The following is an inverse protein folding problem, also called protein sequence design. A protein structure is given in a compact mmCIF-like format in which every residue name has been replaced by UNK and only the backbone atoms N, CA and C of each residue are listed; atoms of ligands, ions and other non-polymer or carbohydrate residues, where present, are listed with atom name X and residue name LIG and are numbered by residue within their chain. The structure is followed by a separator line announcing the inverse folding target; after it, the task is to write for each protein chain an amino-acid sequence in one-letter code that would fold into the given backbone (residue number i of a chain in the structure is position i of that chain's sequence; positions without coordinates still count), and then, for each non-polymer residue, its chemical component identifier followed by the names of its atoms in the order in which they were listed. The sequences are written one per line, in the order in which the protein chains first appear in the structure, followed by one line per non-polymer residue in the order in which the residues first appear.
data_IF_630480768035
#
_entry.id   IF_630480768035
#
_cell.length_a   1.000
_cell.length_b   1.000
_cell.length_c   1.000
_cell.angle_alpha   90.00
_cell.angle_beta   90.00
_cell.angle_gamma   90.00
#
_symmetry.space_group_name_H-M   'P 1'
#
loop_
_entity.id
_entity.type
_entity.pdbx_description
1 polymer ?
#
# COMPACT_ATOMS: atom_id res chain seq x y z
N UNK A 1 -1.86 -9.06 6.81
CA UNK A 1 -0.81 -9.08 7.94
C UNK A 1 -0.06 -7.37 8.09
N UNK A 2 0.27 -7.10 8.96
CA UNK A 2 0.99 -5.75 9.19
C UNK A 2 2.64 -6.13 9.27
N UNK A 3 3.88 -5.52 8.64
CA UNK A 3 5.37 -6.15 8.90
C UNK A 3 6.00 -5.51 10.07
N UNK A 4 5.24 -3.96 10.53
CA UNK A 4 5.39 -3.75 11.61
C UNK A 4 4.92 -3.84 13.11
N UNK A 5 5.81 -3.41 14.11
CA UNK A 5 5.41 -3.54 15.10
C UNK A 5 4.48 -2.78 16.14
N UNK A 6 4.77 -1.47 15.30
CA UNK A 6 4.38 -0.14 15.94
C UNK A 6 4.09 0.76 14.83
N UNK A 7 2.66 1.17 14.75
CA UNK A 7 2.76 2.34 13.54
C UNK A 7 3.56 3.12 13.33
N UNK A 8 3.53 3.98 12.37
CA UNK A 8 4.62 4.84 12.18
C UNK A 8 4.00 6.38 11.64
N UNK A 9 5.32 7.09 12.23
CA UNK A 9 4.81 8.24 11.16
C UNK A 9 4.66 8.63 9.44
N UNK A 10 4.27 9.28 9.15
CA UNK A 10 3.42 9.50 7.81
C UNK A 10 4.77 9.55 6.82
N UNK A 11 5.74 9.92 7.09
CA UNK A 11 7.05 10.18 6.29
C UNK A 11 8.10 9.00 6.26
N UNK A 12 7.78 8.40 7.70
CA UNK A 12 8.66 6.91 7.40
C UNK A 12 7.77 5.65 6.90
N UNK A 13 6.68 6.08 7.05
CA UNK A 13 5.50 4.82 6.62
C UNK A 13 5.46 5.48 5.22
N UNK A 14 5.35 6.29 4.43
CA UNK A 14 5.50 6.52 3.16
C UNK A 14 6.58 5.76 2.35
N UNK A 15 7.96 6.12 2.64
CA UNK A 15 9.01 5.89 2.40
C UNK A 15 9.24 4.51 2.24
N UNK A 16 8.70 3.54 3.16
CA UNK A 16 8.56 1.88 3.23
C UNK A 16 7.97 1.52 1.59
N UNK A 17 6.53 2.03 1.94
CA UNK A 17 5.80 2.00 0.77
C UNK A 17 6.50 2.33 -0.59
N UNK A 18 7.19 3.30 -0.75
CA UNK A 18 7.67 3.43 -2.11
C UNK A 18 8.67 2.79 -2.52
N UNK A 19 9.70 2.64 -1.29
CA UNK A 19 11.12 1.37 -1.26
C UNK A 19 9.94 0.21 -1.64
N UNK A 20 9.10 -0.47 -1.21
CA UNK A 20 8.44 -1.79 -1.44
C UNK A 20 7.90 -1.87 -3.12
N UNK A 21 7.24 -0.50 -3.88
CA UNK A 21 7.05 -0.66 -5.35
C UNK A 21 8.13 -1.14 -6.02
N UNK A 22 9.55 -0.08 -5.46
CA UNK A 22 10.23 -0.23 -6.18
C UNK A 22 11.34 -0.78 -6.41
N UNK A 23 11.02 -2.27 -5.42
CA UNK A 23 11.64 -3.40 -5.19
C UNK A 23 10.93 -4.14 -6.23
N UNK A 24 9.02 -4.43 -6.21
CA UNK A 24 8.58 -4.96 -6.81
C UNK A 24 8.61 -4.47 -8.35
N UNK A 25 8.49 -3.27 -8.94
CA UNK A 25 9.56 -3.11 -10.12
C UNK A 25 10.45 -3.40 -11.03
N UNK A 26 11.70 -3.56 -9.66
CA UNK A 26 13.17 -4.49 -9.96
C UNK A 26 13.15 -5.81 -10.49
N UNK A 27 11.87 -6.09 -10.08
CA UNK A 27 11.35 -7.82 -9.70
C UNK A 27 10.12 -8.06 -10.49
N UNK A 28 10.01 -7.31 -11.66
CA UNK A 28 8.84 -7.14 -13.01
C UNK A 28 7.80 -7.72 -12.46
N UNK A 29 7.34 -7.14 -11.44
CA UNK A 29 5.98 -7.29 -10.68
C UNK A 29 5.16 -5.82 -11.20
N UNK A 30 3.92 -6.49 -11.73
CA UNK A 30 2.53 -5.82 -12.62
C UNK A 30 1.69 -5.31 -11.88
N UNK A 31 0.95 -4.11 -11.74
CA UNK A 31 0.08 -3.40 -11.01
C UNK A 31 -1.23 -3.58 -12.15
N UNK A 32 -1.78 -4.48 -11.25
CA UNK A 32 -3.32 -5.10 -11.57
C UNK A 32 -4.27 -4.51 -12.01
N UNK A 33 -4.49 -3.39 -10.92
CA UNK A 33 -5.54 -2.52 -11.12
C UNK A 33 -5.32 -0.77 -10.96
N UNK A 34 -4.36 -0.39 -11.88
CA UNK A 34 -3.73 0.64 -12.37
C UNK A 34 -4.88 1.93 -11.86
N UNK A 35 -6.03 1.93 -12.53
CA UNK A 35 -6.75 2.52 -12.97
C UNK A 35 -7.34 3.22 -11.46
N UNK A 36 -8.32 1.89 -10.85
CA UNK A 36 -8.70 2.25 -9.89
C UNK A 36 -7.89 2.43 -8.66
N UNK A 37 -6.55 1.41 -8.21
CA UNK A 37 -5.86 1.53 -7.44
C UNK A 37 -4.07 1.85 -7.92
N UNK A 38 -4.04 2.75 -8.69
CA UNK A 38 -2.54 3.16 -8.70
C UNK A 38 -1.62 2.98 -7.69
N UNK A 39 -0.26 3.34 -7.77
CA UNK A 39 0.41 3.18 -7.29
C UNK A 39 1.11 3.88 -6.27
N UNK A 40 1.04 3.71 -5.31
CA UNK A 40 1.05 5.48 -4.15
C UNK A 40 2.71 5.99 -4.58
N UNK A 41 2.18 7.41 -4.37
CA UNK A 41 3.32 8.33 -4.38
C UNK A 41 3.31 9.46 -3.63
N UNK A 42 4.73 9.98 -2.81
CA UNK A 42 4.20 10.90 -1.78
C UNK A 42 4.11 12.27 -2.43
N UNK A 43 2.83 12.03 -2.13
CA UNK A 43 2.24 13.98 -2.55
C UNK A 43 1.57 14.44 -1.26
N UNK A 44 1.10 16.09 -1.22
CA UNK A 44 -0.29 15.79 -0.45
C UNK A 44 -1.46 15.57 -0.26
N UNK A 45 -1.48 15.48 -1.63
CA UNK A 45 -2.94 14.77 -2.04
C UNK A 45 -3.03 13.37 -1.28
N UNK A 46 -1.95 12.48 -1.69
CA UNK A 46 -2.30 11.25 -0.62
C UNK A 46 -2.14 11.42 0.77
N UNK A 47 -1.45 12.33 1.12
CA UNK A 47 -1.17 12.74 2.71
C UNK A 47 -2.52 12.70 3.50
N UNK A 48 -3.17 13.93 2.56
CA UNK A 48 -4.99 14.42 3.01
C UNK A 48 -6.01 13.39 2.82
N UNK A 49 -5.81 12.27 1.38
CA UNK A 49 -6.88 11.46 0.97
C UNK A 49 -6.41 10.52 2.08
N UNK A 50 -5.65 10.18 2.67
CA UNK A 50 -5.31 9.19 3.86
C UNK A 50 -5.54 9.79 5.27
N UNK A 51 -5.62 11.07 5.52
CA UNK A 51 -5.73 11.54 6.82
C UNK A 51 -7.44 11.38 6.87
N UNK A 52 -7.99 11.72 5.70
CA UNK A 52 -9.51 11.59 5.76
C UNK A 52 -10.04 10.48 5.57
N UNK A 53 -9.42 9.24 4.96
CA UNK A 53 -9.68 8.13 5.07
C UNK A 53 -10.47 8.02 3.88
N UNK A 54 -10.20 8.88 2.71
CA UNK A 54 -10.84 8.92 1.44
C UNK A 54 -11.05 7.23 0.67
N UNK A 55 -11.95 6.72 0.76
CA UNK A 55 -12.11 5.82 -0.55
C UNK A 55 -10.77 4.72 -1.16
N UNK A 56 -10.50 4.08 0.03
CA UNK A 56 -9.15 3.06 -0.14
C UNK A 56 -7.92 3.80 -1.08
N UNK A 57 -7.97 5.29 -0.78
CA UNK A 57 -6.49 5.95 -0.60
C UNK A 57 -5.43 5.21 -0.09
N UNK A 58 -4.20 5.20 -0.45
CA UNK A 58 -3.26 3.81 0.34
C UNK A 58 -3.76 2.64 -0.19
N UNK A 59 -4.58 2.19 -1.15
CA UNK A 59 -4.03 1.18 -1.13
C UNK A 59 -3.39 0.73 -2.92
N UNK A 60 -2.79 -0.38 -2.94
CA UNK A 60 -2.37 -0.52 -4.67
C UNK A 60 -2.33 -2.26 -4.84
N UNK A 61 -1.99 -2.73 -5.72
CA UNK A 61 -2.57 -4.06 -6.02
C UNK A 61 -1.34 -4.35 -7.17
N UNK A 62 -0.56 -5.41 -6.54
CA UNK A 62 0.62 -5.99 -7.36
C UNK A 62 0.80 -7.55 -7.77
N UNK A 63 1.01 -7.94 -8.66
CA UNK A 63 1.33 -9.25 -9.38
C UNK A 63 2.77 -9.43 -9.61
N UNK A 64 3.15 -10.91 -8.91
CA UNK A 64 4.10 -11.86 -9.52
C UNK A 64 3.72 -12.51 -10.45
N UNK A 65 3.98 -12.76 -11.40
CA UNK A 65 3.69 -13.32 -12.81
C UNK A 65 1.90 -14.07 -12.52
N UNK A 66 2.28 -15.63 -12.41
CA UNK A 66 0.41 -15.92 -12.02
C UNK A 66 0.38 -16.79 -11.02
N UNK A 67 1.97 -16.18 -9.88
CA UNK A 67 1.97 -17.11 -9.07
C UNK A 67 1.00 -16.45 -7.32
N UNK A 68 1.22 -15.18 -7.89
CA UNK A 68 0.89 -14.60 -6.41
C UNK A 68 0.44 -12.98 -6.76
N UNK A 69 -0.49 -12.46 -6.07
CA UNK A 69 -0.81 -11.31 -6.04
C UNK A 69 -0.61 -10.96 -4.27
N UNK A 70 -0.10 -9.58 -4.57
CA UNK A 70 -0.22 -8.65 -3.30
C UNK A 70 -1.45 -7.59 -3.15
N UNK A 71 -1.67 -7.69 -2.27
CA UNK A 71 -2.34 -5.95 -1.62
C UNK A 71 -1.28 -5.20 -1.48
N UNK A 72 -1.13 -4.17 -1.29
CA UNK A 72 -0.37 -3.12 -0.07
C UNK A 72 -1.34 -1.77 0.16
N UNK A 73 -1.31 -1.84 1.45
CA UNK A 73 -1.88 -1.01 2.18
C UNK A 73 -1.73 -0.01 2.89
N UNK A 74 -1.71 1.26 2.80
CA UNK A 74 -0.94 2.13 3.79
C UNK A 74 -2.43 2.97 4.27
N UNK A 75 -2.65 3.15 5.57
CA UNK A 75 -3.92 3.73 6.47
C UNK A 75 -3.58 4.58 7.42
N UNK A 76 -3.93 5.78 8.01
CA UNK A 76 -3.97 6.19 8.84
C UNK A 76 -4.85 5.43 10.59
N UNK A 77 -4.04 5.19 11.32
CA UNK A 77 -4.31 4.21 12.72
C UNK A 77 -4.05 4.72 13.72
N UNK A 78 -5.44 4.88 14.53
CA UNK A 78 -4.99 5.64 15.87
C UNK A 78 -5.06 4.56 17.20
N UNK A 79 -3.67 5.13 17.00
CA UNK A 79 -2.39 4.55 18.10
C UNK A 79 -3.10 4.97 19.61
N UNK A 80 -3.59 4.35 20.34
CA UNK A 80 -3.66 4.76 21.65
C UNK A 80 -2.64 5.08 22.84
N UNK A 81 -1.48 4.32 21.92
CA UNK A 81 -0.30 4.74 22.90
C UNK A 81 -0.13 6.26 22.30
N UNK A 82 -0.04 6.54 21.86
CA UNK A 82 0.50 7.79 21.04
C UNK A 82 -0.52 8.62 20.47
N UNK A 83 -1.92 9.47 21.61
CA UNK A 83 -2.73 10.22 21.62
C UNK A 83 -3.12 11.30 20.14
N UNK A 84 -1.71 11.85 20.18
CA UNK A 84 -1.31 13.35 19.76
C UNK A 84 -0.44 12.83 18.61
N UNK A 85 -0.53 11.65 17.64
CA UNK A 85 0.27 11.45 16.84
C UNK A 85 -0.37 10.94 15.75
N UNK A 86 -0.88 11.43 14.31
CA UNK A 86 -0.52 10.83 13.68
C UNK A 86 -0.08 9.54 12.88
N UNK A 87 -0.16 8.36 13.07
CA UNK A 87 0.00 7.19 12.76
C UNK A 87 -0.59 6.41 11.46
N UNK A 88 0.46 5.69 11.39
CA UNK A 88 0.03 4.96 9.91
C UNK A 88 0.50 3.55 9.90
N UNK A 89 -0.35 2.50 9.82
CA UNK A 89 -0.34 0.98 9.58
C UNK A 89 0.15 0.42 7.89
N UNK A 90 0.81 -0.18 7.65
CA UNK A 90 0.94 -0.63 6.57
C UNK A 90 0.70 -1.96 6.65
N UNK A 91 -0.49 -2.57 5.19
CA UNK A 91 -1.01 -3.58 5.50
C UNK A 91 -0.71 -4.63 4.19
N UNK A 92 -0.33 -5.70 4.20
CA UNK A 92 -0.20 -6.15 3.30
C UNK A 92 -0.48 -7.82 3.76
N UNK A 93 -1.14 -7.80 2.28
CA UNK A 93 -1.94 -9.39 1.92
C UNK A 93 -1.57 -10.19 0.68
N UNK A 94 -1.11 -11.09 0.74
CA UNK A 94 -0.50 -12.07 -0.40
C UNK A 94 -1.63 -13.85 -0.47
N UNK A 95 -1.72 -13.77 -1.72
CA UNK A 95 -3.00 -14.84 -2.05
C UNK A 95 -2.43 -14.85 -3.61
N UNK A 96 -2.72 -16.06 -4.19
CA UNK A 96 -3.31 -16.15 -5.63
C UNK A 96 -3.48 -15.43 -6.30
N UNK A 97 -3.35 -15.47 -7.64
CA UNK A 97 -4.07 -14.01 -8.23
C UNK A 97 -5.54 -13.99 -8.23
N UNK A 98 -6.34 -12.91 -7.81
CA UNK A 98 -7.33 -12.41 -7.76
C UNK A 98 -7.93 -12.06 -8.76
N UNK A 99 -7.08 -11.37 -9.56
CA UNK A 99 -7.40 -10.84 -11.37
C UNK A 99 -6.31 -12.08 -12.31
N UNK A 100 -6.87 -12.86 -13.01
CA UNK A 100 -6.63 -13.82 -13.68
C UNK A 100 -6.72 -12.53 -15.29
N UNK A 101 -5.34 -12.51 -15.42
CA UNK A 101 -4.63 -12.07 -16.46
C UNK A 101 -5.37 -13.19 -17.53
N UNK A 102 -6.49 -13.21 -17.88
CA UNK A 102 -6.74 -13.89 -19.67
C UNK A 102 -5.59 -12.73 -20.50
N UNK A 103 -4.72 -13.62 -21.05
CA UNK A 103 -4.10 -12.29 -21.67
C UNK A 103 -4.94 -13.25 -23.27
N UNK A 104 -5.69 -12.25 -23.59
CA UNK A 104 -6.27 -12.35 -25.38
C UNK A 104 -4.99 -12.52 -26.28
#
# INVERSE_FOLDING_TARGET
MSPQIEPLLYDDAIKIVLDLQDQWRKADWVLTKAKERPALVNTPELRDNLRNMKGGAGTTYWQAGEQYQVMLGMARFKDDKHPDEERYLITLAIAKPWVKNYSD
#
